data_IF_429150938849
#
_entry.id   IF_429150938849
#
_cell.length_a   1.000
_cell.length_b   1.000
_cell.length_c   1.000
_cell.angle_alpha   90.00
_cell.angle_beta   90.00
_cell.angle_gamma   90.00
#
_symmetry.space_group_name_H-M   'P 1'
#
loop_
_entity.id
_entity.type
_entity.pdbx_description
1 polymer ?
#
# COMPACT_ATOMS: atom_id res chain seq x y z
N UNK A 1 5.62 5.93 6.07
CA UNK A 1 6.63 5.45 5.61
C UNK A 1 7.53 6.20 5.29
N UNK A 2 8.98 5.68 5.62
CA UNK A 2 10.10 6.33 5.21
C UNK A 2 10.77 6.43 3.95
N UNK A 3 11.45 7.46 4.19
CA UNK A 3 12.13 7.84 2.71
C UNK A 3 13.65 7.11 2.60
N UNK A 4 14.34 6.54 1.63
CA UNK A 4 15.52 5.96 1.70
C UNK A 4 16.72 7.03 1.86
N UNK A 5 16.49 8.61 1.81
CA UNK A 5 17.93 9.28 2.18
C UNK A 5 17.29 9.58 3.84
N UNK A 6 16.49 8.91 4.49
CA UNK A 6 16.14 9.54 5.95
C UNK A 6 16.63 7.45 6.45
N UNK A 7 16.88 6.33 6.03
CA UNK A 7 17.77 5.57 6.23
C UNK A 7 19.15 5.40 6.91
N UNK A 8 19.43 5.03 7.76
CA UNK A 8 20.79 5.08 8.49
C UNK A 8 21.57 3.56 7.97
N UNK A 9 22.71 3.68 6.73
CA UNK A 9 22.85 2.27 6.59
C UNK A 9 24.37 2.62 6.30
N UNK A 10 25.17 1.17 6.77
CA UNK A 10 26.31 0.80 6.30
C UNK A 10 26.56 -0.09 4.98
N UNK A 11 27.79 0.40 4.69
CA UNK A 11 28.17 -1.01 3.35
C UNK A 11 29.21 -1.44 3.57
N UNK A 12 29.39 -2.85 3.12
CA UNK A 12 30.83 -3.69 3.70
C UNK A 12 30.62 -4.36 1.90
N UNK A 13 31.16 -4.09 1.30
CA UNK A 13 31.95 -4.60 -0.11
C UNK A 13 30.66 -4.85 -0.82
N UNK A 14 29.84 -5.23 -1.35
CA UNK A 14 28.76 -5.34 -2.16
C UNK A 14 27.51 -5.68 -1.45
N UNK A 15 26.92 -5.27 0.29
CA UNK A 15 26.48 -5.61 1.21
C UNK A 15 25.89 -4.33 1.94
N UNK A 16 24.68 -4.35 1.44
CA UNK A 16 24.42 -2.84 2.01
C UNK A 16 22.90 -3.58 3.80
N UNK A 17 23.80 -2.30 4.88
CA UNK A 17 23.16 -3.10 6.11
C UNK A 17 22.33 -1.65 6.69
N UNK A 18 21.41 -2.13 7.39
CA UNK A 18 21.10 -1.69 8.73
C UNK A 18 22.27 -1.11 9.61
N UNK A 19 22.00 -0.16 10.25
CA UNK A 19 22.08 0.16 11.66
C UNK A 19 21.38 -1.07 12.86
N UNK A 20 21.59 -1.62 13.60
CA UNK A 20 21.28 -2.18 14.69
C UNK A 20 20.58 -1.11 15.90
N UNK A 21 19.10 -1.50 15.98
CA UNK A 21 18.71 -0.86 17.45
C UNK A 21 18.57 -1.61 18.20
N UNK A 22 20.07 -1.31 18.78
CA UNK A 22 20.05 -1.91 20.45
C UNK A 22 19.10 -1.08 21.40
N UNK A 23 19.46 -1.39 22.88
CA UNK A 23 18.59 -0.76 23.53
C UNK A 23 18.86 0.30 23.37
N UNK A 24 20.21 1.40 23.98
CA UNK A 24 20.48 2.31 23.60
C UNK A 24 19.89 3.46 22.62
N UNK A 25 19.89 2.88 21.28
CA UNK A 25 19.11 3.80 20.56
C UNK A 25 17.76 3.22 20.49
N UNK A 26 17.18 2.39 20.86
CA UNK A 26 15.74 2.55 20.92
C UNK A 26 14.86 2.95 21.68
N UNK A 27 15.75 3.59 23.40
CA UNK A 27 15.34 4.40 23.86
C UNK A 27 15.39 5.66 23.70
N UNK A 28 16.05 6.26 22.66
CA UNK A 28 16.45 7.36 21.94
C UNK A 28 15.53 8.05 21.44
N UNK A 29 15.08 6.61 20.24
CA UNK A 29 13.84 6.58 19.19
C UNK A 29 12.30 6.80 19.81
N UNK A 30 12.06 6.25 20.93
CA UNK A 30 11.17 6.03 21.81
C UNK A 30 10.88 7.69 22.69
N UNK A 31 12.31 8.33 23.44
CA UNK A 31 12.23 9.67 23.56
C UNK A 31 12.19 10.73 22.95
N UNK A 32 12.89 10.73 21.74
CA UNK A 32 11.93 11.35 20.15
C UNK A 32 10.75 11.58 19.75
N UNK A 33 10.23 10.15 19.63
CA UNK A 33 8.82 9.59 19.32
C UNK A 33 7.83 10.08 20.33
N UNK A 34 8.21 10.28 21.74
CA UNK A 34 7.37 11.09 22.86
C UNK A 34 6.96 12.08 22.73
N UNK A 35 8.50 13.20 22.27
CA UNK A 35 8.54 14.51 22.07
C UNK A 35 7.52 14.87 20.37
N UNK A 36 7.72 14.44 19.75
CA UNK A 36 7.30 14.78 18.47
C UNK A 36 5.45 14.25 18.84
N UNK A 37 5.34 13.09 18.99
CA UNK A 37 3.96 13.37 19.37
C UNK A 37 3.24 14.16 20.32
N UNK A 38 3.79 14.94 21.10
CA UNK A 38 3.40 15.79 21.86
C UNK A 38 3.02 16.81 21.10
N UNK A 39 4.33 17.40 20.44
CA UNK A 39 4.28 18.10 19.66
C UNK A 39 2.77 18.30 18.45
N UNK A 40 2.92 17.38 17.87
CA UNK A 40 1.37 16.99 16.94
C UNK A 40 0.10 17.01 17.48
N UNK A 41 0.09 16.72 18.53
CA UNK A 41 -0.85 16.44 19.67
C UNK A 41 -1.36 18.13 19.92
N UNK A 42 -0.40 19.10 20.43
CA UNK A 42 -0.43 19.82 21.13
C UNK A 42 -1.03 20.99 19.57
N UNK A 43 -0.58 20.51 18.18
CA UNK A 43 -0.97 21.51 17.03
C UNK A 43 -2.19 20.91 16.63
N UNK A 44 -3.36 20.03 16.94
CA UNK A 44 -4.33 19.47 16.45
C UNK A 44 -5.25 21.38 16.16
N UNK A 45 -5.78 21.31 15.05
CA UNK A 45 -6.43 22.66 13.97
C UNK A 45 -5.49 23.44 14.11
N UNK A 46 -4.16 23.39 13.85
CA UNK A 46 -3.17 24.21 13.35
C UNK A 46 -2.95 23.85 11.92
N UNK A 47 -2.34 24.79 11.48
CA UNK A 47 -1.94 24.42 10.10
C UNK A 47 -1.05 23.71 9.85
N UNK A 48 -0.54 22.62 8.64
CA UNK A 48 0.79 21.83 8.80
C UNK A 48 1.78 22.75 8.75
N UNK A 49 1.91 24.33 8.34
CA UNK A 49 3.10 24.98 8.75
C UNK A 49 3.42 25.06 9.36
N UNK A 50 2.64 25.81 10.57
CA UNK A 50 2.81 25.60 12.18
C UNK A 50 3.49 24.56 12.40
N UNK A 51 2.55 23.30 12.28
CA UNK A 51 2.98 21.91 12.68
C UNK A 51 4.77 21.50 12.18
N UNK A 52 4.79 22.24 10.80
CA UNK A 52 6.29 21.44 10.44
C UNK A 52 7.03 22.44 11.19
N UNK A 53 6.92 23.80 11.50
CA UNK A 53 7.83 24.52 11.93
C UNK A 53 8.00 23.98 13.73
N UNK A 54 7.08 23.73 14.48
CA UNK A 54 7.14 23.00 15.31
C UNK A 54 8.17 22.14 15.24
N UNK A 55 8.14 21.38 14.80
CA UNK A 55 8.58 20.04 14.84
C UNK A 55 9.90 19.97 14.45
N UNK A 56 9.87 21.18 13.69
CA UNK A 56 11.64 21.23 13.14
C UNK A 56 12.40 21.98 14.30
N UNK A 57 11.48 23.03 15.17
CA UNK A 57 11.91 23.68 15.94
C UNK A 57 12.23 22.68 17.46
N UNK A 58 11.37 21.54 17.40
CA UNK A 58 11.37 20.54 18.08
C UNK A 58 12.77 19.52 17.89
N UNK A 59 12.82 19.66 16.73
CA UNK A 59 14.20 18.75 16.14
C UNK A 59 15.62 19.41 16.42
N UNK A 60 15.47 20.45 16.09
CA UNK A 60 16.80 21.88 16.43
C UNK A 60 16.97 21.73 18.14
N UNK A 61 16.23 21.64 18.52
CA UNK A 61 16.56 21.72 20.54
C UNK A 61 17.33 20.43 20.84
N UNK A 62 17.18 19.54 19.85
CA UNK A 62 18.16 18.45 20.44
C UNK A 62 19.46 18.35 19.87
N UNK A 63 19.85 19.49 20.24
CA UNK A 63 21.96 19.08 20.59
C UNK A 63 22.16 17.47 20.44
N UNK A 64 22.11 17.45 19.05
CA UNK A 64 22.21 16.23 17.98
C UNK A 64 23.86 16.48 17.10
N UNK A 65 24.88 15.87 17.43
CA UNK A 65 26.01 14.96 15.94
C UNK A 65 25.00 15.17 15.00
N UNK A 66 25.98 15.97 13.22
CA UNK A 66 25.55 15.54 12.48
C UNK A 66 25.47 13.77 12.02
N UNK A 67 25.45 13.05 12.56
CA UNK A 67 25.49 11.34 12.55
C UNK A 67 23.82 11.11 12.93
N UNK A 68 23.39 11.76 13.89
CA UNK A 68 22.26 11.64 13.98
C UNK A 68 20.67 12.12 13.75
N UNK A 69 21.23 13.45 13.07
CA UNK A 69 19.96 14.18 12.25
C UNK A 69 19.26 13.32 11.30
N UNK A 70 19.36 12.67 10.75
CA UNK A 70 19.14 11.38 9.99
C UNK A 70 17.99 10.68 10.62
N UNK A 71 18.35 10.48 11.95
CA UNK A 71 17.65 9.46 12.75
C UNK A 71 16.60 10.74 13.82
N UNK A 72 16.61 11.87 13.77
CA UNK A 72 15.79 12.49 14.55
C UNK A 72 14.73 13.00 13.04
N UNK A 73 15.26 13.31 11.83
CA UNK A 73 14.05 13.18 10.71
C UNK A 73 13.50 12.23 10.46
N UNK A 74 13.97 10.78 10.75
CA UNK A 74 13.52 9.80 10.58
C UNK A 74 11.97 9.84 11.34
N UNK A 75 12.54 9.75 12.73
CA UNK A 75 11.16 9.53 13.99
C UNK A 75 10.12 10.84 13.19
N UNK A 76 10.68 12.04 13.24
CA UNK A 76 9.73 13.10 12.86
C UNK A 76 8.87 13.01 11.97
N UNK A 77 9.39 12.40 10.61
CA UNK A 77 8.39 11.96 9.53
C UNK A 77 7.57 10.85 9.55
N UNK A 78 7.94 9.46 10.92
CA UNK A 78 7.25 8.52 11.29
C UNK A 78 6.00 8.96 12.00
N UNK A 79 6.26 9.94 12.98
CA UNK A 79 5.19 10.73 13.59
C UNK A 79 4.31 11.68 12.67
N UNK A 80 4.44 12.36 11.37
CA UNK A 80 4.46 12.91 11.04
C UNK A 80 2.86 12.33 10.22
N UNK A 81 3.26 10.97 9.76
CA UNK A 81 2.62 10.00 8.87
C UNK A 81 1.55 9.68 9.78
N UNK A 82 1.54 9.94 11.04
CA UNK A 82 0.14 9.48 12.00
C UNK A 82 -0.78 11.08 11.91
N UNK A 83 -0.65 11.92 11.22
CA UNK A 83 -1.22 12.97 10.80
C UNK A 83 -2.26 13.00 10.22
N UNK A 84 -3.27 13.14 10.70
CA UNK A 84 -4.54 14.06 9.29
C UNK A 84 -4.81 15.12 9.15
N UNK A 85 -4.64 15.50 7.74
CA UNK A 85 -4.85 16.91 7.46
C UNK A 85 -6.77 17.08 6.71
N UNK A 86 -7.11 18.27 6.84
CA UNK A 86 -8.28 18.45 6.10
C UNK A 86 -7.90 18.49 4.55
N UNK A 87 -8.91 17.95 3.86
CA UNK A 87 -8.69 18.02 2.04
C UNK A 87 -9.74 19.20 2.25
N UNK A 88 -8.96 20.50 1.79
CA UNK A 88 -9.87 21.34 1.14
C UNK A 88 -10.18 21.12 -0.53
N UNK A 89 -11.61 21.75 -0.25
CA UNK A 89 -11.98 22.18 -1.86
C UNK A 89 -11.39 22.70 -2.89
N UNK A 90 -10.52 21.97 -3.78
CA UNK A 90 -8.90 22.55 -4.77
C UNK A 90 -10.24 23.64 -5.66
N UNK A 91 -11.42 23.13 -6.18
CA UNK A 91 -12.09 23.87 -7.18
C UNK A 91 -12.51 25.27 -6.41
N UNK A 92 -12.94 25.05 -5.26
CA UNK A 92 -13.69 26.27 -4.50
C UNK A 92 -12.91 27.11 -4.39
N UNK A 93 -11.31 27.04 -3.86
CA UNK A 93 -9.91 27.84 -3.74
C UNK A 93 -9.85 28.67 -5.12
N UNK A 94 -9.64 27.62 -6.44
CA UNK A 94 -8.88 28.20 -7.68
C UNK A 94 -10.09 29.10 -7.77
N UNK A 95 -11.81 28.96 -7.67
CA UNK A 95 -12.92 30.19 -8.11
C UNK A 95 -12.62 31.52 -7.10
N UNK A 96 -12.43 31.30 -6.10
CA UNK A 96 -12.34 32.16 -5.04
C UNK A 96 -11.09 33.42 -5.26
N UNK A 97 -9.63 32.34 -5.94
CA UNK A 97 -8.73 33.01 -6.01
C UNK A 97 -8.97 33.87 -7.36
N UNK A 98 -9.49 33.27 -8.63
CA UNK A 98 -9.89 34.00 -9.75
C UNK A 98 -10.69 35.18 -9.79
N UNK A 99 -11.83 34.74 -8.66
CA UNK A 99 -12.72 36.33 -8.60
C UNK A 99 -11.93 37.66 -7.93
N UNK A 100 -11.46 37.18 -6.83
CA UNK A 100 -10.61 38.25 -5.81
C UNK A 100 -9.55 38.88 -6.79
N UNK A 101 -8.90 38.19 -7.64
CA UNK A 101 -7.32 38.73 -8.69
C UNK A 101 -8.36 39.19 -9.95
N UNK A 102 -9.56 38.73 -10.17
CA UNK A 102 -10.09 39.67 -11.24
C UNK A 102 -10.73 40.99 -10.78
N UNK A 103 -11.00 40.76 -9.29
CA UNK A 103 -11.70 42.32 -8.54
C UNK A 103 -10.71 43.09 -8.52
N UNK A 104 -9.60 42.64 -7.92
CA UNK A 104 -7.78 43.54 -8.00
C UNK A 104 -7.71 44.07 -9.17
N UNK A 105 -7.43 43.43 -10.70
CA UNK A 105 -7.16 43.98 -11.42
C UNK A 105 -8.21 44.86 -12.04
N UNK A 106 -9.45 45.05 -11.80
CA UNK A 106 -10.46 45.73 -12.46
C UNK A 106 -10.26 47.07 -11.71
N UNK A 107 -10.00 46.80 -9.96
CA UNK A 107 -9.97 48.17 -9.25
C UNK A 107 -8.83 49.09 -9.61
N UNK A 108 -7.66 47.88 -9.64
CA UNK A 108 -6.42 48.35 -10.52
C UNK A 108 -6.04 49.08 -12.21
N UNK A 109 -7.38 48.82 -12.91
CA UNK A 109 -7.23 49.64 -13.54
C UNK A 109 -7.78 50.68 -13.76
N UNK A 110 -9.22 50.65 -12.73
CA UNK A 110 -10.27 52.31 -12.35
C UNK A 110 -9.45 53.17 -11.83
N UNK A 111 -8.67 53.02 -11.21
CA UNK A 111 -7.33 54.01 -9.92
C UNK A 111 -6.55 54.25 -10.79
N UNK A 112 -6.38 55.63 -10.16
CA UNK A 112 -5.26 56.83 -10.75
C UNK A 112 -3.58 55.65 -11.03
N UNK A 113 -2.92 55.37 -11.72
CA UNK A 113 -1.97 54.83 -11.68
C UNK A 113 -0.49 55.50 -10.02
N UNK A 114 -1.04 56.65 -10.12
CA UNK A 114 -0.21 56.48 -8.38
C UNK A 114 -0.85 56.26 -7.41
N UNK A 115 -2.27 55.98 -7.49
CA UNK A 115 -3.23 55.42 -6.40
C UNK A 115 -2.42 54.53 -5.64
N UNK A 116 -2.78 54.26 -3.85
CA UNK A 116 -2.25 53.31 -3.89
C UNK A 116 -3.52 51.89 -3.73
N UNK A 117 -3.06 50.59 -3.94
CA UNK A 117 -3.86 49.60 -4.13
C UNK A 117 -4.50 48.90 -2.12
N UNK A 118 -5.27 49.55 -2.17
CA UNK A 118 -6.41 49.17 -1.08
C UNK A 118 -6.58 47.50 -1.27
N UNK A 119 -5.75 46.40 -0.36
CA UNK A 119 -5.95 45.21 -0.43
C UNK A 119 -6.98 45.40 0.41
N UNK A 120 -7.16 45.38 2.03
CA UNK A 120 -7.80 45.68 2.72
C UNK A 120 -9.62 45.63 2.19
N UNK A 121 -9.67 46.97 1.85
CA UNK A 121 -10.94 47.38 1.34
C UNK A 121 -11.47 46.60 0.05
N UNK A 122 -10.85 46.29 -0.54
CA UNK A 122 -10.87 44.80 -1.63
C UNK A 122 -11.74 43.79 -1.13
N UNK A 123 -10.55 43.24 0.06
CA UNK A 123 -11.56 41.91 0.91
C UNK A 123 -12.82 42.35 1.81
N UNK A 124 -12.75 43.47 2.61
CA UNK A 124 -13.92 43.62 2.86
C UNK A 124 -15.27 44.13 1.76
N UNK A 125 -14.74 44.36 0.80
CA UNK A 125 -15.96 44.17 0.13
C UNK A 125 -16.37 42.95 -0.43
N UNK A 126 -15.61 41.98 -0.98
CA UNK A 126 -15.73 40.71 -0.78
C UNK A 126 -16.15 39.84 0.54
N UNK A 127 -15.82 40.01 1.17
CA UNK A 127 -16.36 39.66 2.64
C UNK A 127 -18.11 40.14 2.29
N UNK A 128 -18.18 40.94 2.30
CA UNK A 128 -19.78 41.40 2.68
C UNK A 128 -20.61 41.04 1.72
N UNK A 129 -20.51 40.98 0.39
CA UNK A 129 -20.96 40.03 -0.88
C UNK A 129 -21.09 38.34 -0.70
N UNK A 130 -20.05 38.13 0.42
CA UNK A 130 -20.27 36.29 0.59
C UNK A 130 -20.63 36.16 1.71
N UNK A 131 -21.22 37.11 2.91
CA UNK A 131 -21.79 36.53 4.14
C UNK A 131 -20.41 36.28 5.14
N UNK A 132 -19.05 36.47 4.98
CA UNK A 132 -18.14 36.19 5.26
C UNK A 132 -17.25 37.22 5.78
N UNK A 133 -16.41 36.75 6.12
CA UNK A 133 -15.12 37.73 6.98
C UNK A 133 -13.66 38.16 6.17
N UNK A 134 -13.33 39.19 5.80
CA UNK A 134 -11.77 38.95 5.16
C UNK A 134 -11.17 38.47 5.61
N UNK A 135 -10.71 38.12 6.78
CA UNK A 135 -9.76 37.13 7.23
C UNK A 135 -10.25 35.99 6.66
N UNK A 136 -11.72 35.09 6.84
CA UNK A 136 -11.75 34.03 5.93
C UNK A 136 -11.59 33.75 4.40
N UNK A 137 -11.83 35.15 3.48
CA UNK A 137 -11.61 35.49 2.05
C UNK A 137 -9.86 34.93 2.38
N UNK A 138 -9.28 35.44 3.00
CA UNK A 138 -7.49 35.58 2.87
C UNK A 138 -7.03 34.18 3.37
N UNK A 139 -7.80 33.58 4.14
CA UNK A 139 -7.45 31.80 4.59
C UNK A 139 -7.79 31.26 3.49
N UNK A 140 -9.17 31.16 2.53
CA UNK A 140 -9.55 30.50 1.19
C UNK A 140 -8.84 30.40 0.55
N UNK A 141 -8.11 31.52 0.11
CA UNK A 141 -7.99 31.62 -0.77
C UNK A 141 -6.48 30.64 -1.32
N UNK A 142 -5.49 30.25 -0.10
CA UNK A 142 -4.87 29.21 -0.90
C UNK A 142 -5.09 28.07 0.25
N UNK A 143 -6.46 27.97 0.54
CA UNK A 143 -6.69 26.65 1.38
C UNK A 143 -6.04 25.12 0.66
N UNK A 144 -6.25 25.31 -0.60
CA UNK A 144 -5.57 24.36 -1.16
C UNK A 144 -4.54 23.85 -1.27
N UNK A 145 -3.33 24.61 -0.96
CA UNK A 145 -2.26 24.80 -0.69
C UNK A 145 -2.05 23.71 0.48
N UNK A 146 -1.05 22.35 0.49
CA UNK A 146 -0.84 21.59 1.69
C UNK A 146 -0.05 22.27 2.83
N UNK A 147 0.57 23.34 2.83
CA UNK A 147 1.36 24.03 4.24
C UNK A 147 -0.38 24.84 4.89
N UNK A 148 -1.21 25.05 4.37
CA UNK A 148 -2.15 25.51 4.51
C UNK A 148 -3.51 24.67 5.15
N UNK A 149 -3.37 23.61 5.09
CA UNK A 149 -4.09 22.75 5.01
C UNK A 149 -4.19 22.29 7.08
N UNK A 150 -5.48 22.41 7.80
CA UNK A 150 -5.49 22.25 8.77
C UNK A 150 -4.96 20.18 9.44
N UNK A 151 -3.91 20.33 10.16
CA UNK A 151 -4.35 19.39 11.15
C UNK A 151 -5.97 18.68 11.81
N UNK A 152 -6.45 17.70 11.19
CA UNK A 152 -8.06 16.91 11.97
C UNK A 152 -7.72 16.64 13.22
N UNK A 153 -6.83 15.35 13.14
CA UNK A 153 -6.24 14.46 14.02
C UNK A 153 -4.88 13.96 13.68
N UNK A 154 -4.14 13.23 15.42
CA UNK A 154 -3.38 13.10 15.21
C UNK A 154 -3.71 11.30 15.80
N UNK A 155 -2.99 10.65 14.73
CA UNK A 155 -3.21 9.25 15.47
C UNK A 155 -1.86 8.35 15.37
N UNK A 156 -0.94 8.98 15.48
CA UNK A 156 0.46 7.95 15.67
C UNK A 156 0.77 6.91 16.46
N UNK A 157 1.47 6.17 16.35
CA UNK A 157 1.54 4.69 17.14
C UNK A 157 2.07 5.01 18.21
N UNK A 158 1.86 4.60 19.60
CA UNK A 158 2.54 4.72 20.66
C UNK A 158 4.09 4.65 20.85
N UNK A 159 4.72 5.40 21.12
CA UNK A 159 6.23 5.77 21.08
C UNK A 159 7.27 4.69 20.88
N UNK A 160 6.71 3.68 22.68
CA UNK A 160 7.43 2.34 22.08
C UNK A 160 7.24 1.56 20.77
N UNK A 161 5.84 1.37 20.39
CA UNK A 161 5.26 0.48 19.43
C UNK A 161 6.26 1.36 17.89
N UNK A 162 6.59 2.55 18.27
CA UNK A 162 7.21 3.11 17.10
C UNK A 162 8.82 2.78 16.66
N UNK A 163 9.03 2.62 18.38
CA UNK A 163 10.79 2.67 18.55
C UNK A 163 10.94 0.78 18.23
N UNK A 164 9.68 0.23 18.68
CA UNK A 164 9.89 -1.41 18.29
C UNK A 164 9.82 -1.77 16.99
N UNK A 165 8.78 -0.88 15.89
CA UNK A 165 8.54 -0.95 14.58
C UNK A 165 9.84 -0.26 13.65
N UNK A 166 11.09 0.41 14.22
CA UNK A 166 11.80 1.45 13.71
C UNK A 166 13.20 0.57 12.13
N UNK A 167 12.81 -0.36 13.11
CA UNK A 167 13.99 -1.23 11.95
C UNK A 167 13.74 -1.87 10.97
N UNK A 168 12.01 -2.09 10.71
CA UNK A 168 10.92 -2.37 9.62
C UNK A 168 10.94 -1.48 8.78
N UNK A 169 10.57 -0.25 9.68
CA UNK A 169 10.59 0.80 8.95
C UNK A 169 11.59 1.63 7.70
N UNK A 170 13.27 1.41 8.43
CA UNK A 170 14.33 1.53 7.99
C UNK A 170 14.47 0.25 6.54
N UNK A 171 14.20 -0.69 6.94
CA UNK A 171 13.66 -2.21 5.83
C UNK A 171 12.74 -1.79 4.77
N UNK A 172 11.65 -1.59 5.04
CA UNK A 172 10.37 -0.94 3.92
C UNK A 172 11.09 0.62 3.40
N UNK A 173 11.63 1.13 3.95
CA UNK A 173 12.66 2.74 2.94
C UNK A 173 13.89 2.10 2.20
N UNK A 174 14.48 0.91 2.48
CA UNK A 174 15.47 0.28 1.58
C UNK A 174 15.01 -0.41 0.23
N UNK A 175 13.72 -1.17 0.61
CA UNK A 175 13.10 -1.71 -0.54
C UNK A 175 12.24 -0.80 -1.47
N UNK A 176 12.05 0.19 -1.23
CA UNK A 176 11.81 1.13 -1.94
C UNK A 176 12.97 1.31 -3.53
N UNK A 177 13.80 0.90 -2.71
CA UNK A 177 15.20 0.94 -4.14
C UNK A 177 15.35 -0.49 -5.05
N UNK A 178 14.56 -1.68 -4.33
CA UNK A 178 14.86 -2.53 -4.33
C UNK A 178 14.30 -2.95 -6.33
N UNK A 179 15.34 -4.30 -6.77
CA UNK A 179 14.85 -4.30 -8.25
C UNK A 179 14.16 -5.96 -8.23
N UNK A 180 14.70 -6.74 -7.65
CA UNK A 180 14.23 -7.86 -6.92
C UNK A 180 14.64 -8.15 -5.25
N UNK A 181 13.31 -8.92 -4.92
CA UNK A 181 13.14 -9.42 -3.80
C UNK A 181 13.02 -10.71 -3.77
N UNK A 182 13.40 -11.65 -2.64
CA UNK A 182 13.32 -12.83 -2.82
C UNK A 182 12.86 -13.16 -0.81
N UNK A 183 11.98 -13.43 -0.32
CA UNK A 183 11.68 -13.81 0.88
C UNK A 183 11.32 -15.04 1.46
N UNK A 184 11.71 -15.68 2.29
CA UNK A 184 11.62 -16.82 2.94
C UNK A 184 10.80 -16.58 4.19
N UNK A 185 9.54 -17.13 4.02
CA UNK A 185 8.66 -16.97 5.39
C UNK A 185 8.03 -18.35 5.69
N UNK A 186 7.81 -18.19 7.35
CA UNK A 186 7.00 -19.77 7.69
C UNK A 186 6.33 -19.17 9.19
N UNK A 187 5.02 -19.59 8.73
CA UNK A 187 3.49 -19.48 9.84
C UNK A 187 2.63 -20.54 9.80
N UNK A 188 2.76 -20.89 11.43
CA UNK A 188 2.08 -21.54 11.84
C UNK A 188 1.05 -21.75 11.51
N UNK A 189 -0.25 -20.46 11.25
CA UNK A 189 -1.56 -20.60 10.59
C UNK A 189 -1.33 -20.43 9.33
N UNK A 190 -2.44 -20.95 8.87
CA UNK A 190 -2.81 -21.14 7.32
C UNK A 190 -3.30 -19.63 7.40
N UNK A 191 -4.19 -18.66 7.69
CA UNK A 191 -4.88 -17.69 8.01
C UNK A 191 -3.98 -16.44 7.71
N UNK A 192 -2.34 -16.64 8.44
CA UNK A 192 -1.50 -15.72 8.35
C UNK A 192 -0.40 -15.39 6.80
N UNK A 193 -0.59 -17.14 6.20
CA UNK A 193 -0.33 -17.03 4.57
C UNK A 193 -1.36 -16.51 3.65
N UNK A 194 -2.53 -17.03 3.87
CA UNK A 194 -3.84 -16.14 3.14
C UNK A 194 -3.76 -14.60 3.47
N UNK A 195 -3.24 -14.11 4.29
CA UNK A 195 -3.14 -12.42 4.21
C UNK A 195 -2.48 -11.68 3.74
N UNK A 196 -0.90 -12.89 3.87
CA UNK A 196 0.43 -12.19 3.30
C UNK A 196 -0.43 -12.41 1.43
N UNK A 197 -0.60 -13.41 1.26
CA UNK A 197 -0.72 -13.55 -0.65
C UNK A 197 -1.87 -12.97 -0.94
N UNK A 198 -2.67 -12.41 -0.28
CA UNK A 198 -3.97 -11.24 -0.15
C UNK A 198 -3.25 -9.81 -0.86
N UNK A 199 -1.94 -9.34 0.79
CA UNK A 199 -1.72 -8.65 0.28
C UNK A 199 -0.68 -8.57 -0.66
N UNK A 200 0.24 -9.14 -0.98
CA UNK A 200 0.78 -9.24 -2.51
C UNK A 200 0.30 -8.97 -3.30
N UNK A 201 -0.97 -9.76 -3.86
CA UNK A 201 -2.27 -9.64 -5.00
C UNK A 201 -2.58 -8.06 -4.84
N UNK A 202 -2.93 -7.60 -3.44
CA UNK A 202 -3.53 -6.07 -3.82
C UNK A 202 -2.73 -5.33 -4.42
N UNK A 203 -1.12 -5.39 -3.43
CA UNK A 203 -0.03 -4.35 -4.07
C UNK A 203 0.41 -4.85 -5.74
N UNK A 204 -0.51 -5.91 -6.73
CA UNK A 204 -0.03 -6.40 -8.22
C UNK A 204 1.18 -6.50 -8.28
N UNK A 205 2.08 -7.53 -7.17
CA UNK A 205 3.12 -7.77 -7.29
C UNK A 205 2.81 -9.28 -7.79
N UNK A 206 3.56 -9.43 -8.53
CA UNK A 206 3.75 -11.03 -9.22
C UNK A 206 4.54 -12.06 -8.08
N UNK A 207 4.10 -12.57 -7.35
CA UNK A 207 5.22 -13.86 -6.65
C UNK A 207 5.03 -14.93 -7.36
N UNK A 208 6.55 -15.16 -7.53
CA UNK A 208 6.96 -16.94 -7.87
C UNK A 208 6.69 -17.34 -6.02
N UNK A 209 6.15 -18.56 -5.89
CA UNK A 209 5.87 -19.35 -4.45
C UNK A 209 5.99 -20.28 -4.66
N UNK A 210 7.60 -21.05 -3.88
CA UNK A 210 7.57 -22.68 -4.42
C UNK A 210 7.59 -22.94 -2.15
N UNK A 211 6.62 -23.99 -2.79
CA UNK A 211 7.17 -24.44 -0.59
C UNK A 211 8.79 -25.00 -0.58
N UNK A 212 8.92 -24.44 1.18
CA UNK A 212 10.28 -24.91 1.26
C UNK A 212 10.16 -26.09 1.74
N UNK A 213 11.13 -27.50 1.64
CA UNK A 213 11.53 -28.12 2.40
C UNK A 213 11.17 -28.33 3.83
N UNK A 214 11.80 -27.44 4.51
CA UNK A 214 11.15 -27.10 5.94
C UNK A 214 9.70 -26.51 6.33
N UNK A 215 8.73 -26.74 5.35
CA UNK A 215 7.66 -26.53 5.88
C UNK A 215 6.82 -25.07 5.83
N UNK A 216 7.86 -24.10 5.22
CA UNK A 216 7.80 -22.28 4.98
C UNK A 216 7.22 -22.54 3.22
N UNK A 217 7.51 -20.93 2.97
CA UNK A 217 7.56 -20.85 1.57
C UNK A 217 8.90 -20.02 1.26
N UNK A 218 9.31 -20.22 0.08
CA UNK A 218 10.44 -18.95 -0.26
C UNK A 218 9.21 -18.62 -2.11
N UNK A 219 9.40 -17.15 -1.27
CA UNK A 219 8.40 -16.46 -2.33
C UNK A 219 9.52 -15.15 -2.75
N UNK A 220 9.92 -15.31 -4.53
CA UNK A 220 10.17 -14.45 -5.66
C UNK A 220 9.47 -13.44 -5.52
N UNK A 221 9.74 -12.51 -5.47
CA UNK A 221 8.81 -10.82 -5.89
C UNK A 221 9.01 -10.15 -6.96
N UNK A 222 9.25 -10.59 -8.09
CA UNK A 222 9.60 -9.55 -9.18
C UNK A 222 8.53 -8.71 -9.95
N UNK A 223 8.93 -7.39 -10.10
CA UNK A 223 8.18 -6.82 -10.55
C UNK A 223 7.67 -6.93 -11.94
N UNK A 224 6.40 -6.71 -12.95
CA UNK A 224 6.01 -6.99 -14.15
C UNK A 224 7.25 -6.36 -15.26
N UNK A 225 7.85 -5.22 -14.94
CA UNK A 225 9.00 -5.29 -15.45
C UNK A 225 10.14 -5.66 -15.48
N UNK A 226 10.35 -6.60 -14.23
CA UNK A 226 11.89 -6.80 -14.13
C UNK A 226 12.81 -7.59 -15.22
N UNK A 227 12.21 -7.62 -16.80
CA UNK A 227 12.70 -8.38 -17.57
C UNK A 227 13.42 -6.73 -18.28
N UNK A 228 12.88 -5.76 -17.96
CA UNK A 228 14.01 -4.60 -18.14
C UNK A 228 15.10 -4.11 -16.85
N UNK A 229 16.25 -4.57 -17.14
CA UNK A 229 17.11 -4.58 -16.09
C UNK A 229 16.98 -3.37 -15.53
N UNK A 230 16.79 -3.08 -13.74
CA UNK A 230 17.05 -2.03 -12.95
C UNK A 230 16.00 -1.58 -12.60
N UNK A 231 14.55 -1.48 -12.85
CA UNK A 231 13.65 -0.56 -12.79
C UNK A 231 13.06 -1.01 -11.38
N UNK A 232 13.37 0.34 -10.60
CA UNK A 232 12.37 0.77 -9.07
C UNK A 232 11.18 0.81 -8.84
N UNK A 233 10.57 1.09 -10.22
CA UNK A 233 9.36 1.35 -10.31
C UNK A 233 8.45 0.28 -9.14
N UNK A 234 8.53 -0.74 -8.74
CA UNK A 234 7.65 -1.42 -7.85
C UNK A 234 8.38 -0.93 -6.70
N UNK A 235 9.46 -0.56 -6.56
CA UNK A 235 10.25 -0.76 -5.18
C UNK A 235 8.75 0.56 -3.86
N UNK A 236 7.31 0.77 -4.17
CA UNK A 236 7.04 0.91 -3.32
C UNK A 236 6.25 0.06 -3.10
N UNK A 237 5.38 -1.03 -3.60
CA UNK A 237 4.76 -2.00 -3.78
C UNK A 237 5.88 -3.24 -2.75
N UNK A 238 7.04 -3.41 -2.90
CA UNK A 238 7.79 -4.48 -2.52
C UNK A 238 7.38 -3.61 -0.93
N UNK A 239 7.98 -2.49 -1.11
CA UNK A 239 8.16 -2.35 0.88
C UNK A 239 7.09 -2.08 1.61
N UNK A 240 5.48 -2.14 0.51
CA UNK A 240 4.39 -2.25 1.62
C UNK A 240 3.94 -3.55 1.44
N UNK A 241 5.04 -4.07 1.06
CA UNK A 241 4.75 -5.94 1.07
C UNK A 241 5.34 -6.45 2.77
N UNK A 242 6.23 -5.98 2.78
CA UNK A 242 7.25 -5.82 3.82
C UNK A 242 6.67 -6.26 5.20
N UNK A 243 6.07 -5.41 5.90
CA UNK A 243 4.81 -5.63 6.83
C UNK A 243 4.11 -6.89 6.74
N UNK A 244 3.08 -7.34 5.96
CA UNK A 244 2.63 -8.75 5.75
C UNK A 244 3.68 -9.73 5.62
N UNK A 245 4.79 -9.72 5.09
CA UNK A 245 6.13 -10.57 4.83
C UNK A 245 6.15 -11.04 6.64
N UNK A 246 6.56 -9.88 7.54
CA UNK A 246 6.96 -9.50 9.40
C UNK A 246 6.18 -10.18 9.79
N UNK A 247 4.84 -10.28 9.48
CA UNK A 247 4.11 -10.74 10.39
C UNK A 247 3.79 -12.26 10.50
N UNK A 248 4.68 -13.44 9.47
CA UNK A 248 4.89 -14.74 9.37
C UNK A 248 5.66 -14.91 11.13
N UNK A 249 5.81 -15.97 11.59
CA UNK A 249 6.82 -16.05 12.71
C UNK A 249 7.93 -16.32 12.47
N UNK A 250 8.93 -16.88 11.39
CA UNK A 250 9.81 -16.31 10.93
C UNK A 250 10.16 -16.18 9.33
N UNK A 251 10.79 -14.95 8.90
CA UNK A 251 10.50 -14.62 7.84
C UNK A 251 12.32 -13.89 7.77
N UNK A 252 12.65 -13.94 6.34
CA UNK A 252 14.02 -13.52 6.00
C UNK A 252 13.59 -12.68 4.54
N UNK A 253 14.66 -11.77 4.31
CA UNK A 253 14.30 -11.55 2.89
C UNK A 253 15.58 -11.11 2.25
N UNK A 254 15.71 -11.50 0.95
CA UNK A 254 17.37 -11.22 0.45
C UNK A 254 16.86 -10.35 -0.92
N UNK A 255 17.87 -9.14 -0.99
CA UNK A 255 16.93 -8.20 -1.73
C UNK A 255 18.17 -7.50 -2.86
N UNK A 256 18.13 -7.41 -3.92
CA UNK A 256 18.73 -6.64 -4.63
C UNK A 256 18.50 -5.13 -4.88
N UNK A 257 19.04 -4.23 -4.64
CA UNK A 257 18.98 -2.86 -4.26
C UNK A 257 19.90 -1.64 -4.99
N UNK A 258 19.10 -0.48 -5.82
CA UNK A 258 20.09 0.25 -6.36
C UNK A 258 20.15 1.62 -5.43
N UNK A 259 21.50 1.40 -4.47
CA UNK A 259 21.87 2.49 -3.19
C UNK A 259 22.76 3.50 -3.31
N UNK A 260 22.20 4.69 -3.12
CA UNK A 260 23.26 5.67 -3.26
C UNK A 260 22.72 6.57 -4.37
N UNK A 261 24.06 7.95 -4.41
CA UNK A 261 23.39 8.58 -5.66
C UNK A 261 23.98 8.12 -7.37
N UNK A 262 24.98 7.19 -7.47
CA UNK A 262 25.26 6.36 -7.94
C UNK A 262 24.59 4.95 -8.08
N UNK A 263 23.65 4.94 -7.85
CA UNK A 263 22.55 3.87 -8.12
C UNK A 263 23.16 2.65 -8.05
N UNK A 264 24.44 2.35 -7.09
CA UNK A 264 24.74 0.93 -7.02
C UNK A 264 24.25 -0.10 -6.59
N UNK A 265 24.71 -1.29 -7.57
CA UNK A 265 23.86 -2.98 -7.28
C UNK A 265 24.26 -2.86 -5.83
N UNK A 266 23.66 -2.81 -4.75
CA UNK A 266 24.39 -3.81 -3.45
C UNK A 266 23.13 -4.71 -3.60
N UNK A 267 23.53 -5.98 -2.12
CA UNK A 267 22.95 -6.73 -2.19
C UNK A 267 22.18 -6.49 -0.43
N UNK A 268 21.14 -6.77 -0.08
CA UNK A 268 20.34 -6.07 1.04
C UNK A 268 19.93 -7.40 2.03
N UNK A 269 20.27 -7.66 3.17
CA UNK A 269 19.20 -8.71 3.74
C UNK A 269 19.08 -8.51 5.05
N UNK A 270 17.54 -8.98 5.49
CA UNK A 270 17.10 -8.08 6.58
C UNK A 270 16.37 -9.70 6.81
N UNK A 271 16.00 -10.16 8.38
CA UNK A 271 15.29 -11.53 9.05
C UNK A 271 14.89 -10.75 10.38
N UNK A 272 13.82 -11.48 10.99
CA UNK A 272 12.67 -11.25 11.87
C UNK A 272 12.41 -12.77 12.41
N UNK A 273 11.31 -12.27 13.27
CA UNK A 273 10.23 -12.88 14.34
C UNK A 273 9.25 -12.13 13.93
N UNK A 274 7.91 -12.72 14.37
CA UNK A 274 6.50 -12.16 13.74
C UNK A 274 6.59 -10.47 14.73
N UNK A 275 6.02 -10.00 13.93
CA UNK A 275 5.43 -8.37 14.16
C UNK A 275 4.28 -8.21 14.30
N UNK A 276 3.44 -7.93 15.06
CA UNK A 276 2.13 -7.70 15.11
C UNK A 276 1.87 -6.26 13.86
N UNK A 277 1.04 -7.10 12.87
CA UNK A 277 0.57 -5.92 12.71
C UNK A 277 -0.73 -5.75 12.85
N UNK A 278 -0.96 -4.02 12.78
CA UNK A 278 -2.54 -3.53 13.38
C UNK A 278 -3.80 -4.24 12.43
N UNK A 279 -4.80 -4.67 13.32
CA UNK A 279 -6.16 -4.61 12.27
C UNK A 279 -6.35 -4.14 11.02
N UNK A 280 -5.76 -2.71 11.12
CA UNK A 280 -6.68 -2.21 9.82
C UNK A 280 -5.44 -2.45 8.55
N UNK A 281 -4.73 -3.26 9.10
CA UNK A 281 -3.53 -3.42 7.88
C UNK A 281 -3.91 -4.49 6.83
N UNK A 282 -4.57 -5.12 7.37
CA UNK A 282 -5.37 -6.70 6.55
C UNK A 282 -6.23 -5.92 5.30
N UNK A 283 -5.78 -6.41 3.89
CA UNK A 283 -6.47 -6.08 2.97
C UNK A 283 -7.94 -6.32 3.33
N UNK A 284 -9.17 -6.16 3.10
CA UNK A 284 -10.19 -6.23 2.51
C UNK A 284 -10.31 -6.89 0.99
N UNK A 285 -11.58 -7.32 1.02
CA UNK A 285 -11.62 -8.19 -0.73
C UNK A 285 -11.75 -7.00 -1.47
N UNK A 286 -11.07 -6.75 -2.42
CA UNK A 286 -11.76 -5.66 -4.08
C UNK A 286 -13.11 -5.60 -3.64
N UNK A 287 -13.09 -4.51 -4.18
CA UNK A 287 -14.33 -3.83 -4.36
C UNK A 287 -15.47 -5.01 -5.49
N UNK A 288 -14.82 -4.91 -6.39
CA UNK A 288 -15.71 -5.81 -7.50
C UNK A 288 -15.23 -7.45 -7.12
N UNK A 289 -14.76 -7.72 -6.18
CA UNK A 289 -15.19 -9.56 -5.66
C UNK A 289 -15.96 -9.39 -4.21
N UNK A 290 -15.80 -8.32 -3.47
CA UNK A 290 -16.99 -8.37 -2.88
C UNK A 290 -18.38 -7.72 -3.07
N UNK A 291 -18.51 -7.06 -4.49
CA UNK A 291 -20.24 -7.18 -5.03
C UNK A 291 -20.14 -8.25 -5.78
N UNK A 292 -19.46 -8.99 -6.13
CA UNK A 292 -19.55 -10.46 -6.84
C UNK A 292 -19.96 -11.31 -5.93
N UNK A 293 -19.68 -11.44 -4.32
CA UNK A 293 -19.88 -12.06 -3.00
C UNK A 293 -21.29 -11.66 -3.00
N UNK A 294 -21.53 -10.82 -2.65
CA UNK A 294 -22.84 -10.44 -2.42
C UNK A 294 -23.56 -10.75 -3.35
N UNK A 295 -23.49 -10.48 -4.57
CA UNK A 295 -24.57 -11.09 -5.99
C UNK A 295 -24.59 -12.49 -5.62
N UNK A 296 -23.78 -12.92 -5.62
CA UNK A 296 -23.75 -14.49 -5.65
C UNK A 296 -24.90 -15.36 -4.53
N UNK A 297 -24.62 -14.73 -3.23
CA UNK A 297 -25.57 -15.06 -1.68
C UNK A 297 -26.51 -14.56 -2.05
N UNK A 298 -27.14 -13.92 -3.13
CA UNK A 298 -29.17 -13.51 -3.36
C UNK A 298 -29.28 -14.48 -4.50
N UNK A 299 -28.59 -15.46 -4.95
CA UNK A 299 -28.94 -16.56 -5.55
C UNK A 299 -29.51 -17.76 -4.72
N UNK A 300 -30.60 -18.43 -5.36
CA UNK A 300 -30.97 -19.65 -5.05
C UNK A 300 -29.99 -20.44 -5.12
N UNK A 301 -29.14 -21.15 -4.59
CA UNK A 301 -28.95 -22.07 -4.81
C UNK A 301 -27.79 -23.19 -3.55
N UNK A 302 -27.46 -24.48 -4.29
CA UNK A 302 -26.79 -24.93 -2.89
C UNK A 302 -25.48 -25.15 -2.62
N UNK A 303 -24.71 -23.63 -3.34
CA UNK A 303 -23.86 -23.04 -3.20
C UNK A 303 -23.36 -22.44 -2.12
N UNK A 304 -22.54 -22.58 -1.36
CA UNK A 304 -21.63 -21.43 -0.02
C UNK A 304 -20.31 -20.95 -0.44
N UNK A 305 -19.93 -19.48 -0.25
CA UNK A 305 -18.89 -19.35 -0.66
C UNK A 305 -17.99 -19.27 0.65
N UNK A 306 -16.87 -19.94 0.98
CA UNK A 306 -15.95 -19.90 1.51
C UNK A 306 -14.36 -18.52 1.01
N UNK A 307 -14.96 -17.49 2.27
CA UNK A 307 -14.07 -16.53 1.56
C UNK A 307 -12.77 -16.83 2.42
N UNK A 308 -12.50 -17.82 2.72
CA UNK A 308 -10.57 -18.06 3.37
C UNK A 308 -10.63 -19.35 3.20
N UNK A 309 -10.30 -20.18 1.85
CA UNK A 309 -10.01 -21.13 1.10
C UNK A 309 -8.48 -21.62 1.51
N UNK A 310 -8.00 -22.66 1.54
CA UNK A 310 -6.79 -23.54 1.86
C UNK A 310 -5.85 -22.83 0.48
N UNK A 311 -4.66 -22.85 0.82
CA UNK A 311 -3.41 -22.49 0.21
C UNK A 311 -3.39 -23.84 -0.54
N UNK A 312 -2.91 -23.83 -2.07
CA UNK A 312 -3.29 -24.92 -2.61
C UNK A 312 -1.78 -25.18 -3.17
N UNK A 313 -0.78 -26.40 -2.61
CA UNK A 313 0.01 -26.59 -3.49
C UNK A 313 -0.06 -27.72 -4.04
N UNK A 314 0.72 -27.02 -5.36
CA UNK A 314 0.89 -27.67 -7.12
C UNK A 314 2.04 -28.41 -7.09
N UNK A 315 1.99 -30.32 -6.55
CA UNK A 315 3.49 -30.42 -7.35
C UNK A 315 3.76 -29.94 -8.56
N UNK A 316 5.08 -29.95 -8.70
CA UNK A 316 6.06 -29.58 -9.85
C UNK A 316 5.70 -28.07 -10.07
N UNK A 317 4.82 -27.26 -9.47
CA UNK A 317 4.19 -26.05 -10.47
C UNK A 317 4.27 -24.69 -9.35
N UNK A 318 4.15 -24.93 -7.97
CA UNK A 318 4.29 -24.19 -7.14
C UNK A 318 3.19 -24.05 -6.31
N UNK A 319 3.03 -22.66 -6.04
CA UNK A 319 1.43 -22.64 -5.18
C UNK A 319 0.44 -22.08 -5.81
N UNK A 320 -0.43 -22.23 -5.62
CA UNK A 320 -1.81 -21.36 -6.17
C UNK A 320 -2.78 -21.37 -4.98
N UNK A 321 -3.12 -19.34 -4.77
CA UNK A 321 -3.90 -19.25 -3.47
C UNK A 321 -5.11 -18.67 -4.46
N UNK A 322 -6.09 -19.21 -4.28
CA UNK A 322 -7.13 -18.77 -4.04
C UNK A 322 -8.01 -17.72 -3.70
N UNK A 323 -9.19 -16.68 -4.49
CA UNK A 323 -9.62 -16.04 -3.55
C UNK A 323 -10.92 -16.07 -2.49
N UNK A 324 -11.19 -17.33 -3.55
CA UNK A 324 -12.81 -17.52 -2.85
C UNK A 324 -12.48 -19.41 -3.46
N UNK A 325 -13.59 -20.09 -2.53
CA UNK A 325 -13.88 -21.62 -2.63
C UNK A 325 -15.43 -21.60 -2.43
N UNK A 326 -16.23 -22.23 -3.59
CA UNK A 326 -17.38 -22.37 -3.91
C UNK A 326 -17.36 -24.18 -3.28
N UNK A 327 -18.24 -24.52 -2.01
CA UNK A 327 -19.00 -25.84 -1.20
C UNK A 327 -19.89 -26.10 -1.98
N UNK A 328 -20.74 -27.09 -2.38
CA UNK A 328 -21.68 -27.49 -2.46
C UNK A 328 -22.50 -28.40 -1.84
N UNK A 329 -23.81 -27.42 -1.17
CA UNK A 329 -24.08 -27.68 0.32
C UNK A 329 -24.88 -30.34 0.50
N UNK A 330 -25.04 -30.37 -0.78
CA UNK A 330 -25.43 -31.84 -0.94
C UNK A 330 -23.97 -32.87 -0.97
N UNK A 331 -23.38 -32.52 -0.99
CA UNK A 331 -22.32 -33.67 -1.66
C UNK A 331 -20.69 -33.23 -1.04
N UNK A 332 -20.83 -31.78 -0.79
CA UNK A 332 -19.28 -31.66 -0.08
C UNK A 332 -18.39 -30.77 -1.44
N UNK A 333 -18.75 -31.51 -2.58
CA UNK A 333 -17.91 -30.82 -3.96
C UNK A 333 -17.46 -29.10 -4.11
N UNK A 334 -16.16 -29.41 -4.09
CA UNK A 334 -15.23 -28.11 -4.00
C UNK A 334 -15.02 -27.05 -4.80
N UNK A 335 -15.07 -26.39 -5.74
CA UNK A 335 -14.46 -25.28 -6.42
C UNK A 335 -13.70 -24.75 -6.12
N UNK A 336 -12.15 -23.72 -6.64
CA UNK A 336 -11.47 -22.94 -5.69
C UNK A 336 -11.58 -21.89 -7.19
N UNK A 337 -11.82 -20.51 -6.71
CA UNK A 337 -11.91 -19.26 -7.58
C UNK A 337 -10.92 -18.26 -7.29
N UNK A 338 -10.29 -17.91 -8.15
CA UNK A 338 -9.27 -17.40 -8.72
C UNK A 338 -9.02 -16.16 -9.77
N UNK A 339 -9.21 -14.58 -8.83
CA UNK A 339 -9.45 -13.56 -9.84
C UNK A 339 -8.07 -13.25 -10.15
N UNK A 340 -7.92 -13.38 -11.49
CA UNK A 340 -6.62 -12.68 -12.15
C UNK A 340 -6.70 -11.62 -12.96
N UNK A 341 -7.78 -10.02 -12.61
CA UNK A 341 -7.57 -9.02 -13.09
C UNK A 341 -6.97 -8.21 -13.46
N UNK A 342 -5.80 -8.34 -12.41
CA UNK A 342 -4.91 -7.61 -12.33
C UNK A 342 -3.34 -7.58 -13.61
N UNK A 343 -3.37 -9.00 -13.69
CA UNK A 343 -2.25 -9.69 -13.52
C UNK A 343 -2.27 -9.50 -15.24
N UNK A 344 -0.42 -9.90 -15.59
CA UNK A 344 0.10 -9.80 -16.89
C UNK A 344 -0.16 -11.10 -17.70
N UNK A 345 -0.88 -10.94 -19.17
CA UNK A 345 -1.17 -12.02 -20.23
C UNK A 345 -0.17 -13.07 -19.68
N UNK A 346 1.02 -13.33 -19.20
CA UNK A 346 2.16 -13.98 -19.08
C UNK A 346 1.49 -15.15 -17.87
N UNK A 347 1.71 -14.13 -17.17
CA UNK A 347 1.02 -14.80 -15.74
C UNK A 347 -0.03 -15.86 -16.00
N UNK A 348 -1.20 -15.26 -16.49
CA UNK A 348 -2.49 -15.97 -17.35
C UNK A 348 -2.04 -17.01 -17.87
N UNK A 349 -1.24 -17.30 -18.75
CA UNK A 349 -0.53 -18.42 -19.49
C UNK A 349 0.01 -19.35 -18.65
N UNK A 350 1.22 -18.76 -17.52
CA UNK A 350 1.61 -19.53 -16.56
C UNK A 350 0.52 -20.71 -15.87
N UNK A 351 -0.48 -20.30 -15.53
CA UNK A 351 -1.77 -21.22 -14.63
C UNK A 351 -2.51 -21.92 -16.12
N UNK A 352 -2.45 -21.04 -17.12
CA UNK A 352 -2.89 -22.38 -17.92
C UNK A 352 -2.24 -23.56 -18.29
N UNK A 353 -0.97 -22.90 -18.21
CA UNK A 353 0.10 -24.02 -17.86
C UNK A 353 0.44 -25.21 -17.17
N UNK A 354 -0.04 -24.82 -15.73
CA UNK A 354 0.03 -25.56 -14.46
C UNK A 354 -1.58 -26.25 -14.54
N UNK A 355 -2.79 -26.11 -15.11
CA UNK A 355 -3.65 -26.48 -15.44
C UNK A 355 -3.25 -27.94 -16.36
N UNK A 356 -2.93 -27.75 -17.16
CA UNK A 356 -2.53 -28.58 -18.61
C UNK A 356 -1.51 -29.68 -17.94
N UNK A 357 -0.62 -29.42 -17.02
CA UNK A 357 0.17 -30.29 -16.31
C UNK A 357 -0.40 -31.14 -15.21
N UNK A 358 -1.81 -30.91 -15.25
CA UNK A 358 -2.83 -31.88 -14.22
C UNK A 358 -3.39 -31.35 -12.81
N UNK A 359 -4.25 -30.28 -12.57
CA UNK A 359 -4.56 -29.57 -11.19
C UNK A 359 -4.96 -31.15 -10.26
N UNK A 360 -5.01 -31.29 -9.50
CA UNK A 360 -5.53 -32.30 -8.48
C UNK A 360 -7.04 -31.46 -7.83
N UNK A 361 -6.99 -30.52 -8.06
CA UNK A 361 -8.07 -29.28 -7.60
C UNK A 361 -9.11 -28.77 -8.74
N UNK A 362 -10.05 -28.84 -8.26
CA UNK A 362 -11.40 -28.23 -9.53
C UNK A 362 -11.23 -26.79 -9.46
N UNK A 363 -10.52 -25.35 -10.30
CA UNK A 363 -10.54 -24.46 -10.33
C UNK A 363 -11.26 -23.44 -11.33
N UNK A 364 -11.56 -22.16 -10.82
CA UNK A 364 -12.53 -21.30 -11.85
C UNK A 364 -11.28 -20.00 -11.82
N UNK A 365 -11.26 -20.38 -13.05
CA UNK A 365 -10.60 -18.68 -13.35
C UNK A 365 -10.99 -17.43 -13.77
N UNK A 366 -11.23 -16.07 -12.77
CA UNK A 366 -11.73 -15.46 -13.36
C UNK A 366 -11.15 -14.27 -14.16
N UNK A 367 -11.25 -14.17 -15.65
CA UNK A 367 -9.91 -13.35 -16.26
C UNK A 367 -11.08 -11.40 -17.14
N UNK A 368 -10.32 -10.50 -16.66
CA UNK A 368 -10.34 -9.57 -17.16
C UNK A 368 -10.46 -10.05 -19.15
N UNK A 369 -11.40 -9.43 -19.94
CA UNK A 369 -11.67 -9.13 -21.30
C UNK A 369 -10.32 -8.34 -21.59
N UNK A 370 -10.13 -7.33 -20.84
CA UNK A 370 -8.81 -6.67 -21.26
C UNK A 370 -7.75 -7.11 -21.52
N UNK A 371 -7.24 -8.15 -21.11
CA UNK A 371 -6.48 -9.13 -21.39
C UNK A 371 -6.31 -10.59 -22.56
N UNK A 372 -6.83 -9.90 -23.37
CA UNK A 372 -7.40 -10.93 -24.76
C UNK A 372 -6.95 -12.50 -24.27
N UNK A 373 -7.58 -13.15 -22.92
CA UNK A 373 -7.57 -14.42 -23.34
C UNK A 373 -8.84 -15.11 -23.47
N UNK A 374 -9.00 -15.95 -24.43
CA UNK A 374 -10.36 -16.70 -24.74
C UNK A 374 -10.98 -17.83 -23.89
N UNK A 375 -12.08 -18.31 -23.48
CA UNK A 375 -12.37 -19.19 -22.24
C UNK A 375 -12.08 -20.48 -22.92
N UNK A 376 -11.82 -20.73 -24.38
CA UNK A 376 -11.82 -22.11 -25.17
C UNK A 376 -10.50 -22.61 -25.05
N UNK A 377 -9.09 -21.55 -24.16
CA UNK A 377 -8.40 -21.94 -23.67
C UNK A 377 -8.03 -23.18 -22.92
N UNK A 378 -9.57 -23.66 -21.68
CA UNK A 378 -9.44 -24.45 -20.45
C UNK A 378 -10.64 -25.44 -21.27
N UNK A 379 -11.26 -25.05 -22.52
CA UNK A 379 -12.83 -25.86 -22.67
C UNK A 379 -12.61 -27.54 -22.49
N UNK A 380 -11.75 -27.85 -22.87
CA UNK A 380 -10.93 -29.94 -22.59
C UNK A 380 -10.27 -30.11 -21.48
N UNK A 381 -10.24 -28.71 -20.59
CA UNK A 381 -9.98 -29.35 -19.09
C UNK A 381 -10.92 -30.02 -18.04
N UNK A 382 -11.04 -31.18 -17.58
CA UNK A 382 -11.92 -31.37 -16.79
C UNK A 382 -12.18 -30.78 -15.14
N UNK A 383 -10.50 -30.24 -14.90
CA UNK A 383 -10.78 -29.49 -13.60
C UNK A 383 -10.53 -28.01 -13.25
N UNK A 384 -10.32 -27.34 -14.46
CA UNK A 384 -10.48 -26.01 -14.51
C UNK A 384 -11.34 -25.39 -15.38
N UNK A 385 -12.01 -24.32 -15.47
CA UNK A 385 -12.43 -23.46 -16.37
C UNK A 385 -12.03 -22.19 -16.62
N UNK A 386 -12.02 -21.47 -17.62
CA UNK A 386 -12.19 -20.09 -17.72
C UNK A 386 -13.09 -18.98 -17.87
N UNK A 387 -13.57 -18.30 -16.87
CA UNK A 387 -14.02 -17.69 -17.49
C UNK A 387 -13.84 -16.17 -17.52
N UNK A 388 -14.32 -15.29 -18.50
CA UNK A 388 -13.97 -13.85 -19.03
C UNK A 388 -14.98 -13.00 -19.07
N UNK A 389 -14.82 -12.02 -17.99
CA UNK A 389 -15.57 -11.29 -17.69
C UNK A 389 -15.19 -9.67 -18.40
N UNK A 390 -16.35 -8.64 -18.53
CA UNK A 390 -15.83 -7.68 -18.90
C UNK A 390 -15.37 -6.76 -18.45
N UNK A 391 -17.06 -5.48 -17.31
CA UNK A 391 -16.47 -5.02 -16.34
C UNK A 391 -17.42 -5.71 -14.75
N UNK A 392 -18.22 -6.44 -14.31
CA UNK A 392 -18.06 -7.42 -13.77
C UNK A 392 -18.57 -8.70 -13.34
N UNK A 393 -18.44 -8.93 -12.63
CA UNK A 393 -18.47 -10.79 -12.59
C UNK A 393 -20.16 -11.22 -12.40
N UNK A 394 -20.61 -11.81 -13.31
CA UNK A 394 -21.81 -12.37 -13.08
C UNK A 394 -21.92 -13.32 -12.48
N UNK A 395 -22.75 -13.14 -11.36
CA UNK A 395 -23.06 -14.44 -10.43
C UNK A 395 -23.47 -15.34 -11.04
N UNK A 396 -24.58 -15.52 -12.23
CA UNK A 396 -24.78 -16.43 -12.53
C UNK A 396 -24.60 -17.25 -13.36
N UNK A 397 -23.49 -16.38 -14.18
CA UNK A 397 -22.69 -17.03 -15.17
C UNK A 397 -21.21 -18.13 -14.54
N UNK A 398 -21.26 -17.54 -13.08
CA UNK A 398 -19.93 -18.10 -12.24
C UNK A 398 -20.84 -19.55 -11.85
N UNK A 399 -21.96 -19.63 -11.23
CA UNK A 399 -22.93 -20.45 -10.59
C UNK A 399 -22.95 -21.63 -11.91
N UNK A 400 -23.14 -21.31 -13.25
CA UNK A 400 -23.20 -22.35 -14.47
C UNK A 400 -22.00 -23.19 -14.34
N UNK A 401 -20.75 -22.47 -14.34
CA UNK A 401 -19.41 -23.08 -14.43
C UNK A 401 -19.08 -23.95 -13.27
N UNK A 402 -19.05 -23.63 -11.96
CA UNK A 402 -18.89 -24.22 -10.84
C UNK A 402 -19.99 -25.62 -10.78
N UNK A 403 -21.04 -25.64 -11.18
CA UNK A 403 -21.88 -26.38 -12.12
C UNK A 403 -21.58 -27.74 -12.98
N UNK A 404 -21.06 -27.20 -13.71
CA UNK A 404 -20.09 -27.43 -14.77
C UNK A 404 -19.04 -28.59 -14.14
N UNK A 405 -18.03 -27.51 -13.62
CA UNK A 405 -16.81 -28.19 -12.87
C UNK A 405 -17.27 -28.93 -11.83
N UNK A 406 -17.85 -29.55 -11.33
CA UNK A 406 -18.18 -30.22 -10.18
C UNK A 406 -19.27 -31.46 -10.79
N UNK A 407 -19.69 -31.40 -11.78
CA UNK A 407 -20.10 -32.68 -12.26
C UNK A 407 -19.12 -33.51 -13.28
N UNK A 408 -17.89 -32.70 -13.34
CA UNK A 408 -16.75 -33.19 -13.73
C UNK A 408 -15.55 -34.33 -13.01
#
# INVERSE_FOLDING_TARGET
MLTADLVTTRRRGDELRLVPVDARRRAHIEALAARFSGIARAHVGSTREQLDDALDEGAAATDQPNAERRLVAAVQKLVHDGCSFEEPDADAAAALRRDIFRRAAAGRRAASPSAPFDRAALLEVAAGERATTAAEIEAGLYADRPARQRLQAFAGRPPAALAAGFELAEAQAVLLRATRVTASVRARDAGTYRQLFRTLKFLRLLPTIAAAEDGGYTIGLDGPLSLFQGSTRYGLQLGLALPAIAACDTWSIAAEVRWGADRRPLRFRVAGGAVALSASEAPALPDELAAFVAAFERLDSDWRIDQAPAVLDLPGAGVCVPDLAFIRARDGARVHFELLGFWSRETVWRRIELVRAGLPHRILFAVSKGLRVGEAVLDETPTAALYVFARVIAAKQVLDRIERLAAA
#
